data_IF_934698970157
#
_entry.id   IF_934698970157
#
_cell.length_a   1.000
_cell.length_b   1.000
_cell.length_c   1.000
_cell.angle_alpha   90.00
_cell.angle_beta   90.00
_cell.angle_gamma   90.00
#
_symmetry.space_group_name_H-M   'P 1'
#
loop_
_entity.id
_entity.type
_entity.pdbx_description
1 polymer ?
#
# COMPACT_ATOMS: atom_id res chain seq x y z
N UNK A 1 36.89 -13.27 -3.03
CA UNK A 1 35.48 -13.61 -2.58
C UNK A 1 35.68 -14.74 -1.17
N UNK A 2 34.84 -14.01 -0.45
CA UNK A 2 34.80 -14.55 0.91
C UNK A 2 34.77 -16.10 1.80
N UNK A 3 35.32 -16.55 2.16
CA UNK A 3 35.02 -17.87 2.48
C UNK A 3 33.62 -17.86 3.34
N UNK A 4 32.64 -18.75 2.95
CA UNK A 4 31.26 -19.36 3.74
C UNK A 4 31.90 -20.11 4.70
N UNK A 5 32.43 -19.68 6.11
CA UNK A 5 32.87 -20.21 7.49
C UNK A 5 31.65 -20.21 7.96
N UNK A 6 30.82 -21.24 8.03
CA UNK A 6 29.47 -21.10 8.88
C UNK A 6 28.74 -22.39 8.34
N UNK A 7 29.81 -23.38 8.45
CA UNK A 7 29.23 -24.96 8.96
C UNK A 7 29.30 -25.09 10.22
N UNK A 8 27.87 -24.64 11.11
CA UNK A 8 27.62 -25.06 12.57
C UNK A 8 28.21 -26.77 12.75
N UNK A 9 29.12 -27.17 13.30
CA UNK A 9 29.70 -28.29 14.02
C UNK A 9 28.12 -28.35 15.03
N UNK A 10 27.73 -29.52 14.84
CA UNK A 10 27.10 -29.84 16.29
C UNK A 10 27.61 -31.00 16.74
N UNK A 11 28.41 -30.88 17.85
CA UNK A 11 29.10 -31.39 18.51
C UNK A 11 28.28 -32.34 19.86
N UNK A 12 27.56 -33.15 19.34
CA UNK A 12 27.07 -34.10 20.38
C UNK A 12 27.90 -34.13 21.68
N UNK A 13 27.57 -33.83 23.23
CA UNK A 13 28.06 -34.15 24.73
C UNK A 13 27.88 -35.85 24.16
N UNK A 14 28.98 -36.67 25.14
CA UNK A 14 28.92 -38.12 25.20
C UNK A 14 27.59 -38.09 26.44
N UNK A 15 26.30 -38.70 26.46
CA UNK A 15 25.75 -39.52 27.24
C UNK A 15 25.53 -39.46 28.47
N UNK A 16 25.27 -38.68 29.43
CA UNK A 16 25.00 -39.02 31.19
C UNK A 16 25.11 -40.22 31.19
N UNK A 17 25.97 -40.78 32.09
CA UNK A 17 25.95 -42.18 32.70
C UNK A 17 24.68 -42.51 33.00
N UNK A 18 23.77 -41.38 33.52
CA UNK A 18 22.48 -42.14 33.45
C UNK A 18 21.33 -41.83 32.69
N UNK A 19 21.62 -41.71 31.80
CA UNK A 19 20.75 -42.10 30.13
C UNK A 19 20.17 -40.92 30.28
N UNK A 20 20.34 -40.08 30.56
CA UNK A 20 19.25 -38.34 29.75
C UNK A 20 19.98 -37.82 28.69
N UNK A 21 19.00 -37.88 27.97
CA UNK A 21 19.28 -37.36 26.51
C UNK A 21 19.09 -35.73 26.77
N UNK A 22 20.56 -35.07 26.31
CA UNK A 22 20.60 -33.95 26.21
C UNK A 22 19.91 -33.17 25.08
N UNK A 23 18.55 -32.68 24.83
CA UNK A 23 17.89 -31.92 24.27
C UNK A 23 17.91 -30.49 24.69
N UNK A 24 18.59 -30.15 23.66
CA UNK A 24 18.41 -28.13 23.52
C UNK A 24 17.43 -28.40 22.67
N UNK A 25 15.65 -27.69 23.34
CA UNK A 25 14.91 -27.43 22.97
C UNK A 25 15.35 -26.17 22.52
N UNK A 26 15.36 -25.74 21.07
CA UNK A 26 15.62 -24.60 20.59
C UNK A 26 13.96 -23.97 19.90
N UNK A 27 13.49 -22.83 20.50
CA UNK A 27 12.42 -21.98 20.06
C UNK A 27 12.48 -21.82 18.62
N UNK A 28 12.17 -22.24 18.19
CA UNK A 28 12.07 -22.04 16.19
C UNK A 28 11.05 -20.55 16.26
N UNK A 29 11.59 -19.63 16.08
CA UNK A 29 10.69 -17.58 16.00
C UNK A 29 10.29 -18.20 14.20
N UNK A 30 8.88 -17.55 13.64
CA UNK A 30 8.60 -17.92 12.29
C UNK A 30 8.91 -16.34 12.07
N UNK A 31 9.35 -15.87 11.06
CA UNK A 31 8.89 -14.71 10.59
C UNK A 31 7.78 -14.24 10.43
N UNK A 32 7.29 -12.49 10.77
CA UNK A 32 6.08 -12.02 11.04
C UNK A 32 5.75 -11.12 9.98
N UNK A 33 4.66 -11.12 9.40
CA UNK A 33 3.80 -10.31 8.34
C UNK A 33 3.88 -8.91 8.92
N UNK A 34 4.67 -7.95 8.19
CA UNK A 34 4.94 -6.63 8.39
C UNK A 34 4.10 -5.66 7.50
N UNK A 35 3.18 -4.49 7.91
CA UNK A 35 2.30 -3.49 7.07
C UNK A 35 2.65 -2.12 7.63
N UNK A 36 3.28 -1.52 6.62
CA UNK A 36 3.34 -0.03 6.95
C UNK A 36 2.60 1.05 6.54
N UNK A 37 2.05 2.10 7.46
CA UNK A 37 1.22 3.06 6.60
C UNK A 37 2.63 4.29 7.16
N UNK A 38 1.94 4.83 5.39
CA UNK A 38 3.39 6.20 4.90
C UNK A 38 2.17 7.06 5.40
N UNK A 39 1.75 8.35 6.12
CA UNK A 39 0.63 9.50 5.93
C UNK A 39 1.56 11.38 5.29
N UNK A 40 1.13 11.81 4.40
CA UNK A 40 1.39 13.32 4.14
C UNK A 40 1.28 14.11 5.77
N UNK A 41 2.15 14.72 6.31
CA UNK A 41 1.85 15.49 6.99
C UNK A 41 1.71 17.12 6.81
N UNK A 42 1.65 17.37 5.81
CA UNK A 42 1.06 19.21 5.29
C UNK A 42 -0.36 19.49 5.00
N UNK A 43 -0.59 19.91 4.15
CA UNK A 43 -2.17 20.65 3.94
C UNK A 43 -3.11 19.62 4.20
N UNK A 44 -4.06 19.15 4.81
CA UNK A 44 -4.87 17.41 5.15
C UNK A 44 -4.17 16.71 5.48
N UNK A 45 -3.07 16.71 6.07
CA UNK A 45 -2.48 15.64 7.10
C UNK A 45 -2.53 15.34 7.65
N UNK A 46 -4.16 15.81 9.00
CA UNK A 46 -4.77 15.15 9.68
C UNK A 46 -5.93 14.02 9.48
N UNK A 47 -6.47 14.62 8.28
CA UNK A 47 -7.22 13.55 7.55
C UNK A 47 -6.17 12.30 7.01
N UNK A 48 -5.26 12.34 6.51
CA UNK A 48 -4.24 11.39 5.81
C UNK A 48 -3.60 10.52 6.93
N UNK A 49 -3.46 10.96 7.95
CA UNK A 49 -2.93 10.54 9.56
C UNK A 49 -4.33 9.49 10.00
N UNK A 50 -5.52 9.76 10.42
CA UNK A 50 -6.68 9.05 10.68
C UNK A 50 -7.20 8.04 9.28
N UNK A 51 -6.70 8.09 8.35
CA UNK A 51 -7.18 7.18 7.31
C UNK A 51 -5.91 6.01 7.34
N UNK A 52 -4.78 6.50 7.50
CA UNK A 52 -3.93 5.74 7.86
C UNK A 52 -4.00 4.95 9.47
N UNK A 53 -4.71 5.46 10.47
CA UNK A 53 -4.63 4.65 11.65
C UNK A 53 -5.84 3.83 11.55
N UNK A 54 -6.97 4.05 11.00
CA UNK A 54 -8.24 3.61 10.24
C UNK A 54 -7.49 2.24 9.23
N UNK A 55 -6.72 2.22 8.71
CA UNK A 55 -6.26 0.82 7.84
C UNK A 55 -5.71 0.03 8.56
N UNK A 56 -4.82 0.56 9.63
CA UNK A 56 -3.86 -0.24 10.62
C UNK A 56 -4.33 -0.66 11.47
N UNK A 57 -5.74 -0.38 11.86
CA UNK A 57 -6.76 -0.86 12.93
C UNK A 57 -7.76 -2.12 12.06
N UNK A 58 -8.14 -2.10 11.04
CA UNK A 58 -8.18 -2.98 10.08
C UNK A 58 -7.89 -3.65 9.90
N UNK A 59 -6.38 -3.77 9.86
CA UNK A 59 -5.26 -4.96 9.12
C UNK A 59 -4.89 -5.40 10.34
N UNK A 60 -4.77 -4.53 11.77
CA UNK A 60 -4.75 -5.37 13.10
C UNK A 60 -6.35 -6.49 13.03
N UNK A 61 -7.45 -6.18 12.93
CA UNK A 61 -8.24 -6.84 13.36
C UNK A 61 -8.20 -8.02 12.24
N UNK A 62 -7.69 -8.10 10.91
CA UNK A 62 -7.49 -8.99 9.60
C UNK A 62 -6.38 -10.58 10.57
N UNK A 63 -5.38 -9.42 10.74
CA UNK A 63 -4.18 -10.07 11.04
C UNK A 63 -3.43 -9.49 12.24
N UNK A 64 -4.00 -10.32 13.59
CA UNK A 64 -3.91 -10.01 14.55
C UNK A 64 -2.51 -10.24 15.62
N UNK A 65 -2.00 -11.37 14.53
CA UNK A 65 -0.39 -11.29 14.47
C UNK A 65 0.83 -10.72 13.90
N UNK A 66 0.03 -9.79 12.91
CA UNK A 66 1.03 -8.95 12.33
C UNK A 66 1.34 -7.97 13.17
N UNK A 67 2.36 -7.49 12.29
CA UNK A 67 3.50 -6.62 12.79
C UNK A 67 3.43 -4.75 12.34
N UNK A 68 2.57 -4.22 12.76
CA UNK A 68 2.04 -2.90 11.92
C UNK A 68 2.30 -1.57 12.85
N UNK A 69 3.33 -0.94 12.74
CA UNK A 69 3.90 0.35 13.34
C UNK A 69 2.78 1.68 13.36
N UNK A 70 3.09 2.51 14.29
CA UNK A 70 2.31 3.40 14.39
C UNK A 70 2.57 4.36 13.13
N UNK A 71 1.63 4.79 12.22
CA UNK A 71 1.92 5.43 10.98
C UNK A 71 3.18 6.79 10.74
N UNK A 72 3.67 6.22 9.69
CA UNK A 72 4.80 7.08 9.69
C UNK A 72 4.67 8.29 8.91
N UNK A 73 4.66 9.79 8.98
CA UNK A 73 4.62 10.68 8.72
C UNK A 73 5.91 11.68 7.97
N UNK A 74 5.21 11.72 7.16
CA UNK A 74 6.49 12.53 5.92
C UNK A 74 6.12 14.19 5.76
N UNK A 75 6.51 15.30 5.69
CA UNK A 75 6.65 16.96 5.36
C UNK A 75 7.40 16.65 4.04
N UNK A 76 8.25 16.41 3.49
CA UNK A 76 9.57 16.58 2.45
C UNK A 76 9.83 15.07 2.06
N UNK A 77 10.82 15.70 1.05
CA UNK A 77 11.33 14.04 0.02
C UNK A 77 12.35 13.90 1.03
N UNK A 78 13.05 14.26 1.94
CA UNK A 78 13.95 13.46 2.95
C UNK A 78 13.33 13.15 4.24
N UNK A 79 12.35 13.51 4.73
CA UNK A 79 11.49 12.57 5.65
C UNK A 79 11.20 11.35 5.14
N UNK A 80 10.18 11.40 3.82
CA UNK A 80 9.83 9.95 2.70
C UNK A 80 11.30 9.33 3.01
N UNK A 81 12.32 9.51 2.17
CA UNK A 81 13.69 8.74 2.29
C UNK A 81 14.17 8.25 3.57
N UNK A 82 13.81 9.10 4.60
CA UNK A 82 14.20 8.29 5.80
C UNK A 82 13.28 7.49 6.70
N UNK A 83 12.06 7.37 6.29
CA UNK A 83 10.78 6.94 6.12
C UNK A 83 11.38 5.47 5.67
N UNK A 84 11.49 5.32 4.05
CA UNK A 84 11.61 4.34 3.58
C UNK A 84 12.91 3.46 3.64
N UNK A 85 14.12 4.04 4.06
CA UNK A 85 15.42 3.62 4.62
C UNK A 85 14.83 3.03 6.14
N UNK A 86 14.04 3.52 7.27
CA UNK A 86 13.65 2.73 8.16
C UNK A 86 13.12 1.26 7.61
N UNK A 87 12.01 1.45 7.01
CA UNK A 87 11.85 0.59 6.60
C UNK A 87 12.98 -0.69 6.08
N UNK A 88 13.38 -0.52 5.18
CA UNK A 88 14.34 -1.32 4.53
C UNK A 88 15.22 -1.50 5.76
N UNK A 89 15.71 -1.10 6.98
CA UNK A 89 17.17 -1.40 7.49
C UNK A 89 15.72 -2.69 8.72
N UNK A 90 14.40 -2.07 9.17
CA UNK A 90 14.05 -3.33 9.71
C UNK A 90 13.93 -4.43 8.96
N UNK A 91 13.65 -4.39 7.67
CA UNK A 91 13.36 -5.51 6.77
C UNK A 91 15.09 -6.65 6.87
N UNK A 92 15.85 -6.27 7.39
CA UNK A 92 17.37 -7.31 7.66
C UNK A 92 17.54 -7.51 8.67
N UNK A 93 16.62 -7.02 10.14
CA UNK A 93 16.38 -7.65 11.24
C UNK A 93 16.22 -9.20 11.20
N UNK A 94 17.38 -9.94 11.88
CA UNK A 94 17.43 -10.91 12.21
C UNK A 94 16.68 -11.78 13.23
N UNK A 95 15.69 -12.79 13.52
CA UNK A 95 15.12 -13.56 14.52
C UNK A 95 16.72 -14.25 15.05
N UNK A 96 15.99 -15.07 16.65
CA UNK A 96 17.25 -15.77 17.44
C UNK A 96 17.55 -17.10 16.57
N UNK A 97 16.64 -17.50 15.39
CA UNK A 97 17.15 -18.73 13.82
C UNK A 97 17.66 -18.60 13.23
N UNK A 98 18.08 -17.06 13.11
CA UNK A 98 18.61 -16.69 11.83
C UNK A 98 18.11 -16.41 10.86
N UNK A 99 16.83 -16.37 10.70
CA UNK A 99 15.46 -16.16 9.70
C UNK A 99 15.45 -15.00 9.92
N UNK A 100 15.02 -13.98 8.69
CA UNK A 100 14.11 -12.62 8.93
C UNK A 100 13.32 -12.81 9.75
N UNK A 101 13.15 -11.18 10.79
CA UNK A 101 12.34 -11.01 11.56
C UNK A 101 10.73 -11.12 10.82
N UNK A 102 10.80 -9.96 10.35
CA UNK A 102 9.57 -9.79 9.25
C UNK A 102 9.31 -10.06 8.12
N UNK A 103 8.61 -9.68 7.17
CA UNK A 103 8.10 -9.98 5.44
C UNK A 103 7.39 -9.01 5.25
N UNK A 104 7.76 -8.58 4.51
CA UNK A 104 6.73 -6.99 4.44
C UNK A 104 5.51 -7.42 3.26
N UNK A 105 4.32 -7.37 4.03
CA UNK A 105 3.15 -7.33 2.81
C UNK A 105 2.28 -6.48 2.03
N UNK A 106 2.46 -5.55 3.03
CA UNK A 106 1.84 -4.09 2.34
C UNK A 106 2.24 -3.30 2.88
N UNK A 107 2.67 -1.82 1.93
CA UNK A 107 2.94 -0.29 2.33
C UNK A 107 1.47 0.30 1.93
N UNK A 108 1.04 1.32 2.67
CA UNK A 108 0.03 2.19 1.93
C UNK A 108 0.33 3.40 2.07
N UNK A 109 0.27 4.37 1.58
CA UNK A 109 0.93 5.88 1.34
C UNK A 109 -0.67 6.79 0.79
N UNK A 110 -0.87 8.01 2.26
CA UNK A 110 -1.82 8.55 2.22
C UNK A 110 -1.04 10.12 2.00
N UNK A 111 -1.41 9.98 0.60
CA UNK A 111 -1.29 11.63 0.13
C UNK A 111 -1.98 12.14 -0.65
N UNK A 112 -1.68 13.77 -1.23
CA UNK A 112 -2.33 14.29 -2.21
C UNK A 112 -1.23 13.83 -3.56
N UNK A 113 -2.00 13.89 -4.83
CA UNK A 113 -1.08 13.45 -5.85
C UNK A 113 -1.62 14.36 -7.07
N UNK A 114 -0.80 14.30 -8.08
CA UNK A 114 -0.97 14.42 -9.32
C UNK A 114 -0.25 13.04 -10.20
N UNK A 115 -0.59 12.58 -11.74
CA UNK A 115 -0.81 11.53 -12.23
C UNK A 115 0.56 10.69 -11.85
N UNK A 116 1.65 11.56 -11.77
CA UNK A 116 3.53 11.55 -12.33
C UNK A 116 3.81 11.77 -10.65
N UNK A 117 3.38 11.96 -9.71
CA UNK A 117 3.90 12.37 -9.02
C UNK A 117 3.27 12.94 -6.98
N UNK A 118 3.99 12.47 -6.11
CA UNK A 118 3.24 12.80 -5.07
C UNK A 118 3.38 14.13 -4.43
N UNK A 119 2.63 14.74 -4.15
CA UNK A 119 2.61 16.35 -4.16
C UNK A 119 2.70 16.68 -2.14
N UNK A 120 4.18 17.46 -2.03
CA UNK A 120 4.54 17.97 -0.94
C UNK A 120 4.56 19.32 -0.80
N UNK A 121 5.33 20.31 -1.84
CA UNK A 121 5.07 21.72 -2.03
C UNK A 121 5.27 21.91 -2.96
N UNK A 122 5.35 23.55 -3.13
CA UNK A 122 5.78 24.18 -4.74
C UNK A 122 7.18 23.41 -4.72
N UNK A 123 7.38 23.00 -5.98
CA UNK A 123 8.98 22.60 -6.22
C UNK A 123 9.59 21.35 -5.63
N UNK A 124 8.54 20.86 -4.52
CA UNK A 124 9.00 19.38 -4.13
C UNK A 124 8.33 18.36 -4.08
N UNK A 125 8.14 17.43 -4.52
CA UNK A 125 7.47 16.18 -4.97
C UNK A 125 7.91 14.75 -4.81
N UNK A 126 7.43 13.67 -4.33
CA UNK A 126 8.13 12.75 -4.88
C UNK A 126 7.56 12.06 -6.03
N UNK A 127 8.43 12.03 -7.02
CA UNK A 127 8.68 11.60 -8.68
C UNK A 127 9.92 10.36 -8.95
N UNK A 128 9.54 9.58 -10.22
CA UNK A 128 10.28 8.76 -10.90
C UNK A 128 11.81 9.13 -10.29
N UNK A 129 12.51 9.99 -10.08
CA UNK A 129 13.88 10.25 -9.70
C UNK A 129 13.92 10.20 -8.35
N UNK A 130 12.86 10.68 -7.24
CA UNK A 130 13.30 10.41 -6.30
C UNK A 130 12.76 8.81 -5.49
N UNK A 131 12.13 8.07 -7.00
CA UNK A 131 11.38 6.55 -7.06
C UNK A 131 12.71 5.50 -6.90
N UNK A 132 13.12 6.22 -7.88
CA UNK A 132 14.91 5.44 -8.49
C UNK A 132 15.69 5.57 -7.39
N UNK A 133 15.49 5.94 -6.42
CA UNK A 133 17.10 6.39 -5.34
C UNK A 133 16.31 5.92 -3.73
N UNK A 134 15.10 5.43 -3.79
CA UNK A 134 15.07 4.01 -2.81
C UNK A 134 15.54 2.85 -2.64
N UNK A 135 15.66 2.60 -1.70
CA UNK A 135 16.10 0.91 -1.51
C UNK A 135 15.02 -0.01 -2.21
N UNK A 136 15.70 -1.23 -2.66
CA UNK A 136 14.81 -2.19 -2.77
C UNK A 136 14.54 -2.68 -1.84
N UNK A 137 12.91 -2.79 -1.33
CA UNK A 137 12.43 -3.73 -0.49
C UNK A 137 12.29 -5.33 -0.70
N UNK A 138 12.40 -5.67 0.62
CA UNK A 138 12.34 -7.65 0.28
C UNK A 138 10.60 -7.27 0.85
N UNK A 139 9.80 -8.04 -0.40
CA UNK A 139 8.61 -7.87 -0.34
C UNK A 139 8.34 -9.37 -0.45
N UNK A 140 6.81 -9.54 0.07
CA UNK A 140 6.55 -11.01 0.48
C UNK A 140 6.20 -11.35 -1.20
N UNK A 141 7.00 -12.56 -1.55
CA UNK A 141 6.61 -13.10 -2.63
C UNK A 141 5.32 -13.24 -3.20
N UNK A 142 4.74 -12.81 -4.26
CA UNK A 142 3.27 -12.88 -4.60
C UNK A 142 1.86 -12.13 -3.88
N UNK A 143 2.89 -11.32 -2.61
CA UNK A 143 1.70 -11.17 -1.63
C UNK A 143 1.92 -9.97 -0.90
N UNK A 144 3.29 -9.07 -1.85
CA UNK A 144 3.43 -8.11 -1.81
C UNK A 144 3.02 -6.70 -2.71
N UNK A 145 1.96 -5.79 -1.60
CA UNK A 145 1.41 -4.99 -2.18
C UNK A 145 2.20 -3.22 -1.81
N UNK A 146 2.05 -2.32 -2.77
CA UNK A 146 2.11 -0.51 -2.16
C UNK A 146 0.40 -0.48 -2.82
N UNK A 147 0.27 0.43 -1.61
CA UNK A 147 -1.17 0.88 -2.66
C UNK A 147 -0.87 2.78 -2.18
N UNK A 148 -1.27 3.18 -3.28
CA UNK A 148 -1.61 4.61 -3.17
C UNK A 148 -2.77 5.15 -3.23
N UNK A 149 -3.20 5.27 -1.54
CA UNK A 149 -4.41 6.15 -1.39
C UNK A 149 -4.04 7.77 -1.52
N UNK A 150 -3.69 7.98 -3.21
CA UNK A 150 -3.74 9.15 -3.26
C UNK A 150 -4.27 9.69 -5.01
N UNK A 151 -5.39 10.51 -4.80
CA UNK A 151 -5.22 11.19 -6.58
C UNK A 151 -5.03 11.16 -7.32
N UNK A 152 -5.73 10.12 -8.40
CA UNK A 152 -5.18 10.21 -9.72
C UNK A 152 -3.70 9.37 -9.57
N UNK A 153 -3.39 8.49 -8.79
CA UNK A 153 -2.01 7.99 -8.82
C UNK A 153 -1.51 7.31 -9.83
N UNK A 154 -2.77 6.09 -10.11
CA UNK A 154 -2.54 5.26 -11.17
C UNK A 154 -3.28 6.02 -12.68
N UNK A 155 -3.22 7.45 -12.91
CA UNK A 155 -4.05 8.01 -14.05
C UNK A 155 -3.13 8.06 -15.45
N UNK A 156 -3.05 7.99 -15.98
CA UNK A 156 -2.29 8.35 -17.66
C UNK A 156 -2.88 9.78 -18.13
N UNK A 157 -4.00 9.98 -18.30
CA UNK A 157 -4.40 11.01 -19.32
C UNK A 157 -4.78 12.58 -18.02
N UNK A 158 -3.90 13.54 -18.19
CA UNK A 158 -4.08 14.53 -17.28
C UNK A 158 -5.08 15.63 -17.90
N UNK A 159 -5.65 16.32 -16.70
CA UNK A 159 -7.13 17.16 -17.31
C UNK A 159 -6.24 18.06 -18.29
N UNK A 160 -5.58 18.54 -18.89
CA UNK A 160 -5.00 19.70 -19.63
C UNK A 160 -3.64 19.52 -20.40
N UNK A 161 -3.39 17.88 -20.50
CA UNK A 161 -2.48 17.81 -21.76
C UNK A 161 -3.24 16.94 -22.81
N UNK A 162 -3.47 17.44 -23.91
CA UNK A 162 -3.90 17.12 -25.21
C UNK A 162 -2.39 16.23 -25.73
N UNK A 163 -1.44 16.43 -24.98
CA UNK A 163 -0.13 15.86 -25.31
C UNK A 163 0.49 14.40 -24.47
N UNK A 164 0.02 14.34 -23.54
CA UNK A 164 0.39 12.95 -22.68
C UNK A 164 0.05 11.74 -24.07
N UNK A 165 0.83 11.24 -24.34
CA UNK A 165 0.70 9.78 -25.25
C UNK A 165 1.04 8.94 -23.97
N UNK A 166 1.84 8.82 -23.29
CA UNK A 166 2.10 8.49 -22.18
C UNK A 166 1.80 7.24 -21.09
N UNK A 167 1.24 6.35 -21.27
CA UNK A 167 1.08 5.48 -20.30
C UNK A 167 1.60 5.43 -18.60
N UNK A 168 2.25 6.55 -18.48
CA UNK A 168 3.49 6.81 -17.28
C UNK A 168 2.49 7.56 -16.37
N UNK A 169 2.26 6.85 -14.90
CA UNK A 169 2.20 7.41 -14.04
C UNK A 169 2.91 6.90 -12.43
N UNK A 170 2.50 7.42 -11.42
CA UNK A 170 3.42 6.90 -10.29
C UNK A 170 3.35 5.71 -9.57
N UNK A 171 2.04 5.49 -9.89
CA UNK A 171 1.76 3.46 -9.74
C UNK A 171 2.99 2.68 -10.71
N UNK A 172 3.05 3.72 -11.49
CA UNK A 172 3.50 2.33 -12.49
C UNK A 172 5.70 2.48 -12.46
N UNK A 173 5.67 3.88 -11.82
CA UNK A 173 7.00 3.85 -11.37
C UNK A 173 7.16 3.39 -10.26
N UNK A 174 6.46 3.58 -9.00
CA UNK A 174 7.02 2.52 -8.38
C UNK A 174 7.09 0.99 -8.28
N UNK A 175 6.10 0.85 -9.39
CA UNK A 175 6.00 -1.38 -9.33
C UNK A 175 7.16 -1.23 -10.17
N UNK A 176 8.02 -0.01 -11.27
CA UNK A 176 9.22 -0.60 -12.16
C UNK A 176 10.70 -0.69 -10.78
N UNK A 177 10.43 0.00 -9.74
CA UNK A 177 11.27 0.05 -8.95
C UNK A 177 11.05 -1.02 -7.74
N UNK A 178 9.82 -1.42 -7.48
CA UNK A 178 10.13 -2.23 -6.43
C UNK A 178 9.23 -3.74 -6.67
N UNK A 179 9.54 -4.43 -6.06
CA UNK A 179 9.07 -5.77 -7.04
C UNK A 179 7.80 -6.17 -6.03
N UNK A 180 6.49 -5.12 -6.33
CA UNK A 180 5.42 -5.93 -5.91
C UNK A 180 4.12 -5.09 -6.67
N UNK A 181 3.25 -5.98 -6.21
CA UNK A 181 2.07 -5.15 -6.97
C UNK A 181 1.52 -3.72 -6.07
N UNK A 182 1.73 -2.90 -7.23
CA UNK A 182 1.34 -1.41 -6.70
C UNK A 182 -0.23 -0.86 -7.33
N UNK A 183 -0.74 -0.24 -6.99
CA UNK A 183 -2.01 0.36 -7.08
C UNK A 183 -2.05 1.55 -6.91
N UNK A 184 -2.63 2.39 -8.16
CA UNK A 184 -2.87 3.78 -7.85
C UNK A 184 -4.55 4.02 -8.00
N UNK A 185 -4.80 5.26 -7.93
CA UNK A 185 -6.35 5.75 -7.94
C UNK A 185 -6.49 6.15 -9.19
N UNK A 186 -7.34 6.02 -9.82
CA UNK A 186 -8.09 6.56 -11.35
C UNK A 186 -8.85 8.05 -11.10
N UNK A 187 -9.30 8.66 -9.75
CA UNK A 187 -10.01 9.62 -9.71
C UNK A 187 -9.74 10.24 -8.36
N UNK A 188 -10.12 11.21 -7.85
CA UNK A 188 -10.05 11.81 -6.39
C UNK A 188 -10.53 10.97 -5.39
N UNK A 189 -10.06 11.07 -4.47
CA UNK A 189 -10.26 10.18 -2.81
C UNK A 189 -11.81 10.63 -2.68
N UNK A 190 -12.88 10.07 -2.52
CA UNK A 190 -13.83 10.51 -2.03
C UNK A 190 -14.29 9.45 -0.28
N UNK A 191 -15.12 9.55 0.34
CA UNK A 191 -15.46 8.99 1.53
C UNK A 191 -16.68 8.30 1.40
N UNK A 192 -16.53 6.94 1.83
CA UNK A 192 -17.79 5.82 1.74
C UNK A 192 -17.58 5.26 3.21
N UNK A 193 -18.65 4.51 3.76
CA UNK A 193 -19.39 3.37 4.88
C UNK A 193 -20.08 2.26 4.87
N UNK A 194 -19.98 1.75 5.47
CA UNK A 194 -20.93 0.33 5.59
C UNK A 194 -20.80 -0.53 6.19
N UNK A 195 -21.75 -1.64 6.67
CA UNK A 195 -21.52 -2.34 7.70
C UNK A 195 -20.52 -3.63 7.33
N UNK A 196 -21.01 -3.68 5.84
CA UNK A 196 -20.20 -5.28 4.93
C UNK A 196 -19.59 -4.18 3.77
N UNK A 197 -18.35 -5.43 3.18
CA UNK A 197 -17.44 -4.73 2.21
C UNK A 197 -18.71 -4.27 1.04
N UNK A 198 -19.57 -5.42 0.93
CA UNK A 198 -20.89 -5.00 -0.50
C UNK A 198 -21.46 -3.65 0.09
N UNK A 199 -21.34 -3.34 0.65
CA UNK A 199 -22.12 -1.65 1.21
C UNK A 199 -21.15 -0.47 0.56
N UNK A 200 -19.80 -0.97 0.51
CA UNK A 200 -18.59 0.26 -0.19
C UNK A 200 -18.91 0.25 -1.37
N UNK A 201 -19.52 -0.10 -2.55
CA UNK A 201 -19.77 -0.58 -3.96
C UNK A 201 -20.39 0.77 -4.40
N UNK A 202 -21.00 1.60 -3.95
CA UNK A 202 -21.84 2.93 -3.96
C UNK A 202 -21.09 3.99 -3.39
N UNK A 203 -21.23 4.78 -3.63
CA UNK A 203 -20.76 6.29 -2.95
C UNK A 203 -22.25 6.88 -2.08
N UNK A 204 -22.28 6.76 -0.50
CA UNK A 204 -23.03 6.90 -0.07
C UNK A 204 -22.86 8.87 -0.26
N UNK A 205 -24.18 9.35 -0.18
CA UNK A 205 -24.59 10.65 -0.58
C UNK A 205 -23.88 11.82 0.39
N UNK A 206 -23.54 11.72 1.15
CA UNK A 206 -22.08 12.65 2.77
C UNK A 206 -21.40 13.14 1.55
N UNK A 207 -21.66 14.47 1.41
CA UNK A 207 -20.79 15.34 1.52
C UNK A 207 -19.36 15.01 1.74
N UNK A 208 -18.40 15.42 0.51
CA UNK A 208 -16.96 15.20 0.95
C UNK A 208 -16.25 16.11 1.86
N UNK A 209 -16.61 16.39 2.61
CA UNK A 209 -15.96 17.53 3.93
C UNK A 209 -15.86 17.11 5.43
N UNK A 210 -16.55 15.79 5.30
CA UNK A 210 -16.45 15.03 6.40
C UNK A 210 -15.26 14.70 7.20
N UNK A 211 -14.91 15.33 7.97
CA UNK A 211 -13.77 15.11 8.95
C UNK A 211 -13.83 13.67 9.54
N UNK A 212 -13.02 12.69 9.45
CA UNK A 212 -13.04 11.59 9.62
C UNK A 212 -13.54 11.12 11.38
N UNK A 213 -14.14 12.16 11.94
CA UNK A 213 -14.29 11.70 13.51
C UNK A 213 -15.51 12.23 13.54
N UNK A 214 -16.17 12.94 12.97
CA UNK A 214 -18.13 13.49 13.21
C UNK A 214 -18.93 12.63 13.00
N UNK A 215 -19.04 11.23 12.78
CA UNK A 215 -19.59 10.43 12.34
C UNK A 215 -19.88 9.29 13.89
N UNK A 216 -18.29 9.07 14.06
CA UNK A 216 -17.98 7.97 15.05
C UNK A 216 -17.79 6.63 14.33
N UNK A 217 -18.09 6.70 13.11
CA UNK A 217 -17.73 5.17 11.99
C UNK A 217 -16.71 4.31 12.01
N UNK A 218 -17.00 3.11 12.61
CA UNK A 218 -16.18 2.42 12.37
C UNK A 218 -15.49 1.32 10.98
N UNK A 219 -16.09 2.36 10.07
CA UNK A 219 -15.87 1.55 8.72
C UNK A 219 -16.07 2.56 7.79
N UNK A 220 -14.59 3.24 7.68
CA UNK A 220 -14.58 4.85 6.82
C UNK A 220 -13.45 3.89 5.61
N UNK A 221 -13.97 3.97 4.48
CA UNK A 221 -13.37 3.89 3.41
C UNK A 221 -13.18 5.26 2.39
N UNK A 222 -11.52 5.43 2.17
CA UNK A 222 -11.09 6.59 1.84
C UNK A 222 -11.17 5.97 0.04
N UNK A 223 -11.67 6.47 -1.11
CA UNK A 223 -11.84 5.92 -1.89
C UNK A 223 -12.39 6.45 -3.07
N UNK A 224 -11.91 6.41 -4.40
CA UNK A 224 -12.70 6.71 -5.53
C UNK A 224 -13.87 6.38 -6.25
N UNK A 225 -14.63 6.93 -6.47
CA UNK A 225 -15.55 6.20 -7.27
C UNK A 225 -16.12 7.13 -8.65
N UNK A 226 -16.82 6.10 -9.51
CA UNK A 226 -17.16 6.72 -10.71
C UNK A 226 -18.06 7.81 -10.60
N UNK A 227 -17.98 9.24 -11.03
CA UNK A 227 -18.68 10.59 -10.61
C UNK A 227 -19.24 11.54 -11.90
N UNK A 228 -20.41 11.17 -12.21
CA UNK A 228 -20.81 12.69 -12.60
C UNK A 228 -19.83 12.83 -14.09
N UNK A 229 -20.85 13.74 -14.90
CA UNK A 229 -21.05 14.04 -16.42
C UNK A 229 -19.61 14.73 -16.64
N UNK A 230 -18.98 14.73 -15.46
CA UNK A 230 -17.93 15.80 -15.85
C UNK A 230 -16.20 14.79 -15.93
N UNK A 231 -16.68 13.63 -15.21
CA UNK A 231 -15.89 12.34 -15.07
C UNK A 231 -16.24 11.78 -16.80
N UNK A 232 -17.61 11.32 -17.03
CA UNK A 232 -17.70 10.75 -18.54
C UNK A 232 -17.22 11.49 -19.78
N UNK A 233 -17.56 12.78 -19.98
CA UNK A 233 -16.66 13.04 -21.32
C UNK A 233 -15.11 12.76 -21.25
N UNK A 234 -14.52 12.70 -20.45
CA UNK A 234 -13.14 12.63 -20.03
C UNK A 234 -12.60 11.00 -19.89
N UNK A 235 -13.35 9.89 -19.46
CA UNK A 235 -12.90 8.46 -19.47
C UNK A 235 -14.07 7.86 -20.00
N UNK A 236 -15.06 8.16 -20.87
CA UNK A 236 -15.83 7.73 -21.93
C UNK A 236 -15.39 6.67 -22.88
N UNK A 237 -14.28 6.60 -23.19
CA UNK A 237 -13.68 5.61 -23.54
C UNK A 237 -12.91 4.70 -22.55
N UNK A 238 -12.38 4.63 -21.98
CA UNK A 238 -11.79 3.40 -20.95
C UNK A 238 -12.45 2.52 -20.61
N UNK A 239 -12.65 1.27 -20.60
CA UNK A 239 -13.14 0.26 -20.72
C UNK A 239 -13.84 -0.40 -19.44
N UNK A 240 -13.10 -0.26 -18.12
CA UNK A 240 -13.79 -0.22 -16.77
C UNK A 240 -14.49 0.91 -16.85
N UNK A 241 -14.44 2.44 -17.33
CA UNK A 241 -15.16 2.91 -17.04
C UNK A 241 -16.88 2.85 -17.35
N UNK A 242 -16.94 2.65 -19.03
CA UNK A 242 -17.95 1.91 -19.31
C UNK A 242 -18.64 1.03 -19.14
N UNK A 243 -17.94 -0.23 -18.08
CA UNK A 243 -18.72 -1.56 -17.56
C UNK A 243 -19.29 -0.63 -16.26
N UNK A 244 -18.79 0.26 -15.56
CA UNK A 244 -19.19 0.37 -14.12
C UNK A 244 -20.75 1.02 -14.07
N UNK A 245 -21.64 0.93 -12.77
CA UNK A 245 -22.28 1.71 -12.86
C UNK A 245 -22.13 3.16 -12.18
N UNK A 246 -23.03 4.12 -12.05
CA UNK A 246 -22.95 4.99 -11.66
C UNK A 246 -22.53 5.44 -10.53
N UNK A 247 -21.97 6.02 -9.54
CA UNK A 247 -21.67 6.22 -8.40
C UNK A 247 -20.78 4.50 -7.91
N UNK A 248 -20.45 3.80 -8.36
CA UNK A 248 -19.60 2.49 -8.00
C UNK A 248 -18.37 3.02 -8.04
N UNK A 249 -17.64 2.38 -7.26
CA UNK A 249 -16.32 1.84 -6.99
C UNK A 249 -15.81 1.37 -7.86
N UNK A 250 -14.42 2.71 -8.20
CA UNK A 250 -13.72 2.86 -10.08
C UNK A 250 -12.33 2.86 -9.39
N UNK A 251 -11.84 1.91 -9.21
CA UNK A 251 -11.31 1.63 -8.42
C UNK A 251 -9.34 1.33 -8.31
N UNK A 252 -8.61 1.61 -9.25
CA UNK A 252 -7.58 1.59 -9.26
C UNK A 252 -7.25 0.76 -10.49
N UNK A 253 -6.15 1.83 -11.19
CA UNK A 253 -4.92 0.42 -12.23
C UNK A 253 -4.11 -0.30 -11.07
N UNK A 254 -3.69 -1.60 -11.72
CA UNK A 254 -2.75 -2.65 -10.99
C UNK A 254 -1.28 -2.67 -11.38
N UNK A 255 -0.57 -2.54 -11.03
CA UNK A 255 0.91 -2.84 -11.93
C UNK A 255 2.12 -4.19 -11.48
N UNK A 256 3.08 -4.26 -12.21
CA UNK A 256 3.29 -5.19 -11.26
C UNK A 256 4.78 -4.99 -12.98
N UNK A 257 6.35 -4.44 -12.02
CA UNK A 257 7.56 -4.60 -12.80
C UNK A 257 7.02 -3.29 -14.31
N UNK A 258 6.19 -2.60 -13.84
CA UNK A 258 6.10 -1.43 -14.57
C UNK A 258 4.92 -1.60 -15.89
N UNK A 259 4.62 -3.09 -15.92
CA UNK A 259 3.22 -3.21 -16.60
C UNK A 259 2.26 -3.55 -16.12
N UNK A 260 1.19 -2.89 -16.37
CA UNK A 260 -0.52 -2.58 -16.09
C UNK A 260 -1.02 -4.09 -16.15
N UNK A 261 -1.69 -4.62 -14.72
CA UNK A 261 -2.38 -5.93 -14.84
C UNK A 261 -3.98 -4.85 -15.12
N UNK A 262 -4.31 -5.95 -15.75
CA UNK A 262 -6.03 -5.87 -15.97
C UNK A 262 -7.19 -6.20 -14.87
N UNK A 263 -7.41 -5.58 -14.93
CA UNK A 263 -8.86 -6.44 -13.55
C UNK A 263 -10.01 -6.59 -14.23
N UNK A 264 -10.76 -7.51 -13.72
CA UNK A 264 -12.12 -8.16 -13.31
C UNK A 264 -12.78 -7.36 -12.95
N UNK A 265 -13.55 -6.48 -13.55
CA UNK A 265 -14.16 -5.44 -13.09
C UNK A 265 -15.97 -5.59 -13.76
N UNK A 266 -16.67 -5.58 -13.24
CA UNK A 266 -18.06 -6.42 -12.89
C UNK A 266 -19.20 -5.07 -12.62
N UNK A 267 -20.46 -4.62 -13.29
CA UNK A 267 -21.50 -3.80 -13.89
C UNK A 267 -21.86 -4.14 -11.88
N UNK A 268 -22.45 -3.25 -11.41
CA UNK A 268 -22.96 -3.37 -9.81
C UNK A 268 -22.88 -4.44 -8.83
N UNK A 269 -21.53 -4.72 -8.99
CA UNK A 269 -21.05 -5.42 -8.24
C UNK A 269 -19.72 -4.82 -7.68
N UNK A 270 -19.06 -5.20 -6.16
CA UNK A 270 -18.23 -5.40 -5.14
C UNK A 270 -17.16 -6.10 -5.98
N UNK A 271 -16.04 -5.13 -6.30
CA UNK A 271 -14.66 -6.38 -7.16
C UNK A 271 -14.40 -6.41 -5.74
N UNK A 272 -13.66 -7.78 -6.00
CA UNK A 272 -12.96 -8.50 -4.40
C UNK A 272 -11.46 -7.78 -4.88
N UNK A 273 -10.86 -7.49 -5.93
CA UNK A 273 -9.45 -6.78 -5.74
C UNK A 273 -9.96 -5.71 -5.13
N UNK A 274 -10.65 -4.84 -4.67
CA UNK A 274 -10.97 -3.80 -4.04
C UNK A 274 -10.67 -3.90 -2.39
N UNK A 275 -10.61 -5.21 -2.03
CA UNK A 275 -10.47 -5.58 -0.94
C UNK A 275 -8.70 -5.37 -0.08
N UNK A 276 -8.01 -5.97 -1.34
CA UNK A 276 -6.54 -5.16 -1.07
C UNK A 276 -6.18 -3.89 -0.92
N UNK A 277 -7.40 -2.81 -1.47
CA UNK A 277 -6.79 -1.72 -1.23
C UNK A 277 -7.71 -0.85 0.40
N UNK A 278 -8.95 -1.47 0.34
CA UNK A 278 -10.10 -0.90 1.57
C UNK A 278 -9.08 -1.11 3.19
#
# INVERSE_FOLDING_TARGET
MPEIDNISHANTRPMDPNGAVHVHQVKITQTKRYDVMIAYGGHGGAEMLKAAEFKRKRLLEKNPKSVIPAPKIFRSQQEFKDIWTSIFNDLQLRNKSGMYTYELYEIHIFAHSDPDQIIIRKGEHINKTVIQSLEKLRWSPELGHLVLHSCRSGRFEDDNLTQRNSEECIARDFSSYQPAYVIGQMVYASFNYGPQPQDWKYRATVNDKIAIDVLGMNELVLWGYKSGDAIKERFSNDVEYKTLFGGQLWPCRKYRNGEKIDRKVAQNQFNDDDLNFI
#
